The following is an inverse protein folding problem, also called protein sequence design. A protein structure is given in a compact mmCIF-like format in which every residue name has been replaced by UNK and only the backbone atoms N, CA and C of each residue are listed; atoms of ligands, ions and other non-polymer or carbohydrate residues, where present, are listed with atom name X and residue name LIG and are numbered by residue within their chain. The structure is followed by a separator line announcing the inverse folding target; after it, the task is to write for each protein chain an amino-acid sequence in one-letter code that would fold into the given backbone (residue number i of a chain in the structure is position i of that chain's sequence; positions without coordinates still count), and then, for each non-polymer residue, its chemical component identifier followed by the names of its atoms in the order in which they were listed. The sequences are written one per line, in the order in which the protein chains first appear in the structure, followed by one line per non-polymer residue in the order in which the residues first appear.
data_IF_435211882332
#
_entry.id   IF_435211882332
#
_cell.length_a   1.000
_cell.length_b   1.000
_cell.length_c   1.000
_cell.angle_alpha   90.00
_cell.angle_beta   90.00
_cell.angle_gamma   90.00
#
_symmetry.space_group_name_H-M   'P 1'
#
loop_
_entity.id
_entity.type
_entity.pdbx_description
1 polymer ?
#
# COMPACT_ATOMS: atom_id res chain seq x y z
N UNK A 1 5.30 -72.87 -54.19
CA UNK A 1 6.44 -72.16 -54.10
C UNK A 1 6.33 -70.75 -52.88
N UNK A 2 5.96 -70.11 -52.05
CA UNK A 2 7.07 -70.91 -50.93
C UNK A 2 6.37 -70.08 -49.99
N UNK A 3 5.84 -70.56 -48.54
CA UNK A 3 6.56 -70.89 -47.19
C UNK A 3 7.23 -69.48 -46.68
N UNK A 4 7.16 -69.20 -45.66
CA UNK A 4 6.51 -69.01 -44.48
C UNK A 4 7.01 -67.41 -43.94
N UNK A 5 6.51 -67.08 -42.41
CA UNK A 5 6.63 -67.27 -41.69
C UNK A 5 5.48 -66.16 -40.56
N UNK A 6 4.27 -66.81 -39.62
CA UNK A 6 4.32 -66.31 -38.38
C UNK A 6 4.16 -64.90 -37.69
N UNK A 7 2.92 -64.23 -37.40
CA UNK A 7 2.80 -64.19 -36.05
C UNK A 7 1.29 -64.53 -35.23
N UNK A 8 1.48 -64.20 -34.09
CA UNK A 8 -0.05 -64.58 -33.24
C UNK A 8 -0.01 -63.63 -33.09
N UNK A 9 -1.75 -63.33 -32.76
CA UNK A 9 -2.67 -62.79 -31.42
C UNK A 9 -1.83 -61.66 -30.52
N UNK A 10 -2.83 -60.47 -30.74
CA UNK A 10 -2.69 -59.72 -29.69
C UNK A 10 -4.07 -58.72 -29.63
N UNK A 11 -4.86 -59.79 -28.75
CA UNK A 11 -6.46 -59.33 -28.03
C UNK A 11 -5.54 -58.41 -26.94
N UNK A 12 -6.19 -57.14 -27.60
CA UNK A 12 -6.26 -55.69 -25.92
C UNK A 12 -7.13 -55.97 -25.38
N UNK A 13 -7.13 -57.01 -24.41
CA UNK A 13 -8.34 -57.03 -23.07
C UNK A 13 -7.68 -55.33 -22.29
N UNK A 14 -8.38 -54.67 -22.24
CA UNK A 14 -7.96 -53.28 -21.07
C UNK A 14 -7.66 -54.07 -19.93
N UNK A 15 -6.15 -54.08 -19.54
CA UNK A 15 -6.17 -54.02 -18.27
C UNK A 15 -6.54 -52.94 -17.45
N UNK A 16 -7.21 -53.30 -16.14
CA UNK A 16 -7.93 -51.91 -15.41
C UNK A 16 -6.37 -52.18 -14.51
N UNK A 17 -6.16 -50.96 -14.05
CA UNK A 17 -5.00 -51.01 -13.36
C UNK A 17 -4.95 -51.61 -12.20
N UNK A 18 -3.94 -52.64 -12.00
CA UNK A 18 -3.99 -53.21 -10.47
C UNK A 18 -4.09 -52.52 -9.43
N UNK A 19 -5.02 -53.44 -8.23
CA UNK A 19 -5.23 -52.97 -7.14
C UNK A 19 -4.10 -52.40 -6.86
N UNK A 20 -2.62 -53.20 -6.91
CA UNK A 20 -1.19 -52.66 -6.10
C UNK A 20 -0.86 -51.18 -6.29
N UNK A 21 -1.46 -50.94 -7.79
CA UNK A 21 -0.96 -49.13 -7.99
C UNK A 21 -1.78 -48.93 -7.88
N UNK A 22 -2.78 -48.95 -7.57
CA UNK A 22 -3.71 -47.71 -6.73
C UNK A 22 -3.03 -47.97 -5.38
N UNK A 23 -2.45 -49.13 -4.83
CA UNK A 23 -2.29 -49.02 -3.50
C UNK A 23 -0.70 -48.44 -3.14
N UNK A 24 0.01 -48.35 -4.34
CA UNK A 24 1.27 -47.46 -4.35
C UNK A 24 1.33 -45.95 -4.65
N UNK A 25 -0.18 -45.58 -5.30
CA UNK A 25 -0.31 -44.34 -5.80
C UNK A 25 -1.16 -43.32 -4.39
N UNK A 26 -1.45 -45.02 -4.00
CA UNK A 26 -2.88 -44.37 -2.60
C UNK A 26 -2.47 -43.40 -1.17
N UNK A 27 -1.58 -43.39 -1.04
CA UNK A 27 -0.29 -42.72 0.12
C UNK A 27 0.62 -42.42 -0.18
N UNK A 28 1.53 -41.20 -0.55
CA UNK A 28 2.23 -40.37 -0.58
C UNK A 28 2.76 -39.88 1.17
N UNK A 29 2.66 -40.88 1.77
CA UNK A 29 2.75 -40.56 2.89
C UNK A 29 4.39 -40.05 3.18
N UNK A 30 4.56 -39.45 2.55
CA UNK A 30 5.42 -38.20 3.13
C UNK A 30 5.88 -37.78 4.56
N UNK A 31 7.46 -38.91 5.16
CA UNK A 31 7.66 -38.82 6.63
C UNK A 31 7.85 -37.01 6.71
N UNK A 32 7.68 -36.32 7.44
CA UNK A 32 7.91 -34.98 7.47
C UNK A 32 9.62 -34.71 7.74
N UNK A 33 9.85 -34.32 7.05
CA UNK A 33 11.44 -33.58 6.74
C UNK A 33 11.43 -32.53 8.21
N UNK A 34 12.66 -32.90 8.70
CA UNK A 34 13.15 -31.67 9.32
C UNK A 34 13.11 -30.28 8.78
N UNK A 35 12.35 -29.50 9.34
CA UNK A 35 12.08 -28.40 8.52
C UNK A 35 11.03 -28.25 7.57
N UNK A 36 10.08 -29.15 7.62
CA UNK A 36 8.97 -29.21 6.82
C UNK A 36 7.59 -28.07 7.45
N UNK A 37 6.99 -27.37 6.42
CA UNK A 37 5.97 -26.70 7.28
C UNK A 37 4.07 -27.97 6.58
N UNK A 38 3.65 -28.10 7.85
CA UNK A 38 2.49 -28.78 7.26
C UNK A 38 1.15 -28.21 7.89
N UNK A 39 0.12 -28.36 7.48
CA UNK A 39 -1.08 -27.74 8.12
C UNK A 39 -1.78 -28.96 8.72
N UNK A 40 -1.88 -28.26 9.79
CA UNK A 40 -2.23 -29.65 10.73
C UNK A 40 -3.78 -29.13 11.73
N UNK A 41 -4.36 -30.06 12.69
CA UNK A 41 -6.08 -30.01 13.34
C UNK A 41 -5.42 -30.22 14.38
N UNK A 42 -5.68 -28.67 15.42
CA UNK A 42 -6.04 -29.05 16.88
C UNK A 42 -6.57 -29.94 17.49
N UNK A 43 -5.93 -31.04 17.86
CA UNK A 43 -7.06 -32.57 18.79
C UNK A 43 -7.04 -31.62 19.64
N UNK A 44 -6.05 -31.46 21.15
CA UNK A 44 -6.34 -30.82 22.23
C UNK A 44 -5.42 -29.57 22.68
N UNK A 45 -5.78 -28.90 23.96
CA UNK A 45 -4.95 -27.63 23.67
C UNK A 45 -5.31 -27.54 25.42
N UNK A 46 -3.70 -28.55 26.04
CA UNK A 46 -3.65 -28.09 27.56
C UNK A 46 -2.28 -27.19 27.58
N UNK A 47 -2.32 -26.67 28.63
CA UNK A 47 -1.87 -25.52 29.06
C UNK A 47 -0.30 -25.57 28.90
N UNK A 48 0.27 -26.89 28.82
CA UNK A 48 1.86 -27.20 28.18
C UNK A 48 1.93 -27.55 27.01
N UNK A 49 1.38 -28.16 26.45
CA UNK A 49 1.13 -28.86 25.26
C UNK A 49 0.21 -28.68 24.56
N UNK A 50 0.01 -28.28 23.69
CA UNK A 50 -1.23 -28.52 22.20
C UNK A 50 -0.86 -29.84 21.50
N UNK A 51 -1.52 -30.94 21.08
CA UNK A 51 -1.65 -32.18 20.45
C UNK A 51 -2.13 -31.61 18.84
N UNK A 52 -1.44 -31.68 17.91
CA UNK A 52 -1.68 -31.00 16.64
C UNK A 52 -2.06 -32.48 15.47
N UNK A 53 -2.88 -32.69 14.67
CA UNK A 53 -2.56 -33.93 13.80
C UNK A 53 -2.48 -33.30 12.39
N UNK A 54 -0.96 -33.86 11.91
CA UNK A 54 -0.53 -33.07 10.58
C UNK A 54 -0.86 -33.88 9.67
N UNK A 55 -1.78 -35.53 9.64
CA UNK A 55 -1.91 -36.19 8.50
C UNK A 55 -0.29 -37.14 8.03
N UNK A 56 0.13 -37.32 9.90
CA UNK A 56 1.39 -38.39 10.06
C UNK A 56 0.91 -39.36 10.52
N UNK A 57 1.76 -40.51 10.21
CA UNK A 57 1.10 -41.32 11.39
C UNK A 57 1.62 -41.57 12.73
N UNK A 58 1.65 -40.30 13.30
CA UNK A 58 2.39 -39.98 14.96
C UNK A 58 1.45 -38.32 14.96
N UNK A 59 0.74 -37.92 16.35
CA UNK A 59 0.63 -36.62 16.47
C UNK A 59 1.87 -35.80 16.73
N UNK A 60 1.58 -34.55 16.56
CA UNK A 60 2.46 -33.50 16.97
C UNK A 60 2.03 -33.20 17.46
N UNK A 61 3.16 -32.70 19.03
CA UNK A 61 3.53 -32.03 20.05
C UNK A 61 3.73 -30.37 19.77
N UNK A 62 3.53 -29.45 20.25
CA UNK A 62 3.65 -28.05 20.20
C UNK A 62 4.27 -27.91 21.77
N UNK A 63 5.19 -27.77 22.06
CA UNK A 63 5.79 -27.42 23.84
C UNK A 63 5.56 -26.51 24.19
N UNK A 64 5.66 -26.15 25.64
CA UNK A 64 5.28 -24.79 26.53
C UNK A 64 5.87 -23.93 25.87
N UNK A 65 7.52 -24.00 25.21
CA UNK A 65 8.14 -22.75 25.39
C UNK A 65 7.77 -22.76 24.33
N UNK A 66 6.99 -22.97 23.06
CA UNK A 66 7.01 -22.01 21.88
C UNK A 66 5.36 -21.23 21.97
N UNK A 67 4.47 -21.91 22.69
CA UNK A 67 3.07 -21.09 23.37
C UNK A 67 3.35 -19.93 24.08
N UNK A 68 4.51 -19.91 25.03
CA UNK A 68 5.45 -18.99 25.83
C UNK A 68 5.36 -17.34 24.81
N UNK A 69 5.82 -17.84 23.73
CA UNK A 69 6.48 -17.38 22.47
C UNK A 69 5.01 -16.28 21.65
N UNK A 70 3.80 -17.29 21.69
CA UNK A 70 2.81 -16.90 20.77
C UNK A 70 2.35 -15.79 21.88
N UNK A 71 2.06 -15.93 23.33
CA UNK A 71 1.56 -15.06 23.92
C UNK A 71 0.04 -15.42 24.39
N UNK A 72 -0.59 -15.37 25.77
CA UNK A 72 -1.21 -16.25 26.15
C UNK A 72 -2.64 -15.50 25.76
N UNK A 73 -2.68 -14.31 24.74
CA UNK A 73 -3.61 -14.09 23.87
C UNK A 73 -4.25 -14.74 22.88
N UNK A 74 -3.05 -14.99 22.00
CA UNK A 74 -3.16 -16.03 21.23
C UNK A 74 -3.34 -17.84 21.34
N UNK A 75 -2.53 -18.30 22.35
CA UNK A 75 -3.37 -19.53 22.95
C UNK A 75 -4.76 -19.62 23.14
N UNK A 76 -5.11 -18.10 24.16
CA UNK A 76 -6.38 -18.18 23.53
C UNK A 76 -7.69 -18.12 22.54
N UNK A 77 -6.92 -17.66 21.88
CA UNK A 77 -7.61 -17.71 20.14
C UNK A 77 -7.72 -19.19 19.24
N UNK A 78 -6.72 -19.97 19.84
CA UNK A 78 -6.50 -21.08 19.03
C UNK A 78 -7.82 -21.83 20.08
N UNK A 79 -8.43 -22.97 19.34
CA UNK A 79 -9.73 -23.85 19.44
C UNK A 79 -9.05 -24.81 18.98
N UNK A 80 -9.79 -26.04 19.43
CA UNK A 80 -10.11 -27.72 19.23
C UNK A 80 -10.86 -27.63 18.01
N UNK A 81 -10.15 -28.17 16.85
CA UNK A 81 -10.68 -28.15 15.90
C UNK A 81 -9.82 -27.19 14.46
N UNK A 82 -9.15 -26.25 15.05
CA UNK A 82 -8.80 -24.96 14.05
C UNK A 82 -7.44 -25.45 13.50
N UNK A 83 -7.42 -25.09 12.21
CA UNK A 83 -6.09 -25.72 11.26
C UNK A 83 -5.25 -24.46 11.50
N UNK A 84 -3.96 -25.25 12.13
CA UNK A 84 -2.73 -24.38 12.03
C UNK A 84 -1.81 -24.88 11.37
N UNK A 85 -0.78 -24.08 10.75
CA UNK A 85 0.35 -24.73 10.17
C UNK A 85 1.30 -24.49 11.13
N UNK A 86 2.04 -25.81 10.93
CA UNK A 86 2.96 -26.35 11.75
C UNK A 86 4.36 -26.14 11.23
N UNK A 87 5.53 -25.81 11.99
CA UNK A 87 6.85 -26.12 11.63
C UNK A 87 7.26 -27.71 12.11
N UNK A 88 7.95 -28.17 11.69
CA UNK A 88 8.53 -29.60 12.40
C UNK A 88 9.90 -29.56 12.41
N UNK A 89 10.18 -29.20 13.63
CA UNK A 89 11.38 -29.31 14.58
C UNK A 89 12.03 -30.68 14.47
N UNK A 90 11.18 -31.73 14.83
CA UNK A 90 12.16 -33.19 15.21
C UNK A 90 10.73 -33.67 14.74
N UNK A 91 11.48 -34.75 13.81
CA UNK A 91 10.39 -35.85 13.10
C UNK A 91 9.73 -37.12 14.27
N UNK A 92 10.99 -37.01 15.66
CA UNK A 92 10.75 -38.17 16.19
C UNK A 92 12.02 -37.72 17.97
N UNK A 93 10.72 -37.67 18.72
CA UNK A 93 11.40 -37.44 19.89
C UNK A 93 11.39 -38.97 20.33
N UNK A 94 11.95 -39.03 21.87
CA UNK A 94 12.04 -40.01 22.82
C UNK A 94 10.66 -41.40 22.64
N UNK A 95 9.85 -40.25 22.76
CA UNK A 95 8.69 -41.05 22.62
C UNK A 95 7.36 -41.43 21.73
N UNK A 96 8.85 -41.17 20.34
CA UNK A 96 7.95 -40.73 19.48
C UNK A 96 7.04 -39.84 18.47
N UNK A 97 6.54 -39.40 19.11
CA UNK A 97 6.07 -38.01 18.91
C UNK A 97 6.89 -36.84 18.02
N UNK A 98 5.96 -36.41 17.13
CA UNK A 98 6.67 -35.29 16.03
C UNK A 98 6.75 -33.82 16.84
N UNK A 99 8.02 -33.28 17.40
CA UNK A 99 7.75 -32.42 17.78
C UNK A 99 7.78 -31.12 17.04
N UNK A 100 6.71 -29.90 17.42
CA UNK A 100 6.30 -29.03 15.99
C UNK A 100 6.82 -27.35 16.93
N UNK A 101 6.40 -26.23 15.73
CA UNK A 101 6.57 -25.07 16.46
C UNK A 101 5.43 -24.24 15.72
N UNK A 102 4.57 -23.90 16.40
CA UNK A 102 3.14 -22.82 15.98
C UNK A 102 4.15 -21.19 15.58
N UNK A 103 5.19 -20.86 16.29
CA UNK A 103 5.93 -19.39 16.41
C UNK A 103 6.42 -20.00 15.53
N UNK A 104 7.20 -20.61 14.93
CA UNK A 104 7.89 -20.46 13.40
C UNK A 104 7.49 -20.77 12.10
N UNK A 105 5.81 -21.28 11.85
CA UNK A 105 5.19 -21.11 11.38
C UNK A 105 4.82 -20.28 10.83
N UNK A 106 4.49 -19.54 11.82
CA UNK A 106 3.64 -17.74 11.71
C UNK A 106 4.91 -17.31 10.99
N UNK A 107 6.35 -17.15 12.11
CA UNK A 107 7.03 -16.13 11.03
C UNK A 107 7.58 -16.36 9.79
N UNK A 108 7.03 -17.97 9.38
CA UNK A 108 7.32 -18.00 8.49
C UNK A 108 6.19 -17.91 7.35
N UNK A 109 4.95 -17.75 7.74
CA UNK A 109 3.65 -16.66 7.04
C UNK A 109 4.22 -15.94 7.01
N UNK A 110 4.60 -15.00 7.85
CA UNK A 110 4.67 -13.36 7.85
C UNK A 110 5.47 -12.84 6.91
N UNK A 111 7.11 -14.21 6.69
CA UNK A 111 7.75 -13.84 5.74
C UNK A 111 7.17 -14.18 4.09
N UNK A 112 6.67 -15.27 4.02
CA UNK A 112 5.45 -15.00 2.91
C UNK A 112 5.05 -14.01 2.36
N UNK A 113 3.62 -13.69 3.27
CA UNK A 113 3.07 -12.27 2.91
C UNK A 113 3.73 -11.21 3.07
N UNK A 114 5.11 -11.08 3.98
CA UNK A 114 5.43 -9.94 2.87
C UNK A 114 6.39 -9.78 2.38
N UNK A 115 6.13 -11.07 1.21
CA UNK A 115 6.94 -10.82 0.03
C UNK A 115 5.90 -11.14 -1.01
N UNK A 116 4.79 -11.31 -0.82
CA UNK A 116 3.48 -10.86 -1.35
C UNK A 116 3.09 -9.86 -1.78
N UNK A 117 3.27 -8.88 -0.41
CA UNK A 117 2.66 -7.23 -0.31
C UNK A 117 4.04 -6.76 -0.79
N UNK A 118 5.11 -7.38 -1.08
CA UNK A 118 6.29 -6.54 -1.84
C UNK A 118 5.81 -6.52 -3.47
N UNK A 119 5.35 -7.62 -4.23
CA UNK A 119 4.92 -7.90 -5.10
C UNK A 119 3.61 -7.71 -5.40
N UNK A 120 2.46 -7.82 -4.83
CA UNK A 120 1.02 -7.07 -4.91
C UNK A 120 1.43 -5.47 -4.61
N UNK A 121 2.24 -5.07 -4.20
CA UNK A 121 2.59 -3.64 -3.75
C UNK A 121 1.36 -2.93 -3.04
N UNK A 122 0.93 -3.52 -1.87
CA UNK A 122 0.03 -2.89 -1.29
C UNK A 122 0.08 -2.00 -0.33
N UNK A 123 -0.50 -1.29 0.88
CA UNK A 123 -0.26 -0.83 1.78
C UNK A 123 -0.47 -1.10 3.13
N UNK A 124 0.42 -1.27 4.04
CA UNK A 124 0.10 -2.00 5.10
C UNK A 124 0.05 -1.28 6.59
N UNK A 125 -0.76 -0.82 7.33
CA UNK A 125 -1.08 -0.36 8.26
C UNK A 125 -0.30 -1.04 9.67
N UNK A 126 0.62 -0.30 9.86
CA UNK A 126 2.04 -0.78 10.91
C UNK A 126 2.14 0.43 12.43
N UNK A 127 1.83 0.17 13.71
CA UNK A 127 1.73 0.82 14.81
C UNK A 127 3.48 0.89 14.77
N UNK A 128 4.09 1.99 15.29
CA UNK A 128 5.18 2.15 15.58
C UNK A 128 5.69 1.43 17.05
N UNK A 129 6.49 0.59 16.92
CA UNK A 129 6.84 0.03 18.41
C UNK A 129 7.98 0.95 19.24
N UNK A 130 8.91 1.35 18.39
CA UNK A 130 10.19 2.06 18.62
C UNK A 130 10.93 2.51 17.48
N UNK A 131 11.83 3.04 17.99
CA UNK A 131 13.23 3.98 17.03
C UNK A 131 14.54 3.51 17.69
N UNK A 132 15.22 3.65 16.69
CA UNK A 132 16.92 3.51 16.26
C UNK A 132 17.68 4.76 15.99
N UNK A 133 18.78 4.95 16.01
CA UNK A 133 20.08 5.84 15.43
C UNK A 133 19.67 6.33 13.83
N UNK A 134 18.64 5.45 13.40
CA UNK A 134 18.73 5.53 11.79
C UNK A 134 17.20 5.51 10.99
N UNK A 135 16.09 5.22 12.32
CA UNK A 135 14.96 5.15 11.77
C UNK A 135 13.52 4.50 12.85
N UNK A 136 12.51 3.95 12.10
CA UNK A 136 11.83 3.28 13.10
C UNK A 136 11.63 2.07 13.22
N UNK A 137 11.41 1.07 14.62
CA UNK A 137 10.54 -0.02 13.71
C UNK A 137 9.28 -0.35 14.04
N UNK A 138 8.85 -1.12 13.01
CA UNK A 138 7.42 -1.43 13.12
C UNK A 138 6.81 -3.03 12.97
N UNK A 139 6.51 -3.26 13.50
CA UNK A 139 5.81 -4.61 13.89
C UNK A 139 4.66 -5.21 12.65
N UNK A 140 5.33 -6.32 12.26
CA UNK A 140 4.59 -6.40 10.96
C UNK A 140 4.01 -8.51 11.24
N UNK A 141 2.90 -8.34 12.05
CA UNK A 141 3.16 -10.01 12.57
C UNK A 141 3.68 -10.48 13.59
N UNK A 142 4.44 -11.50 13.48
CA UNK A 142 5.88 -11.66 14.20
C UNK A 142 6.78 -11.06 13.75
N UNK A 143 6.93 -10.75 12.97
CA UNK A 143 8.45 -9.98 12.59
C UNK A 143 8.27 -8.49 12.88
N UNK A 144 9.72 -7.74 12.80
CA UNK A 144 9.79 -6.56 13.17
C UNK A 144 10.64 -5.71 11.48
N UNK A 145 10.08 -5.29 10.97
CA UNK A 145 10.57 -4.22 10.16
C UNK A 145 11.03 -3.15 10.69
N UNK A 146 11.80 -2.52 9.47
CA UNK A 146 12.49 -1.00 10.08
C UNK A 146 12.12 -0.07 8.71
N UNK A 147 11.74 1.16 9.11
CA UNK A 147 11.30 2.32 8.07
C UNK A 147 12.61 3.28 8.41
N UNK A 148 13.70 3.26 7.47
CA UNK A 148 14.50 4.69 7.38
C UNK A 148 13.69 5.47 7.69
N UNK A 149 14.91 6.55 8.51
CA UNK A 149 14.12 8.25 8.60
C UNK A 149 14.40 8.64 6.84
N UNK A 150 14.93 8.74 6.33
CA UNK A 150 14.85 8.83 4.80
C UNK A 150 13.43 8.93 4.16
N UNK A 151 12.74 7.76 4.41
CA UNK A 151 11.63 7.51 3.51
C UNK A 151 10.71 7.93 4.60
N UNK A 152 10.70 9.18 5.80
CA UNK A 152 9.17 9.91 6.69
C UNK A 152 8.90 10.66 5.62
N UNK A 153 8.03 10.94 5.99
CA UNK A 153 7.62 12.39 4.50
C UNK A 153 7.85 13.46 5.59
N UNK A 154 7.79 13.68 7.00
CA UNK A 154 8.38 14.90 7.75
C UNK A 154 9.21 15.20 8.10
N UNK A 155 10.72 14.54 7.40
CA UNK A 155 11.98 14.91 7.73
C UNK A 155 12.53 16.12 7.05
N UNK A 156 12.86 17.13 7.19
CA UNK A 156 13.87 18.16 6.78
C UNK A 156 15.61 17.12 6.68
N UNK A 157 15.97 17.45 5.63
CA UNK A 157 17.03 16.86 4.76
C UNK A 157 18.25 17.22 5.61
N UNK A 158 18.04 18.52 6.61
CA UNK A 158 19.15 19.75 7.41
C UNK A 158 18.74 20.09 8.91
N UNK A 159 18.39 18.85 9.40
CA UNK A 159 18.27 18.31 11.07
C UNK A 159 19.25 18.12 12.12
N UNK A 160 19.44 18.85 12.68
CA UNK A 160 20.68 18.62 14.02
C UNK A 160 20.30 16.61 14.58
N UNK A 161 21.46 16.09 14.98
CA UNK A 161 21.31 15.02 15.13
C UNK A 161 19.92 14.63 16.78
N UNK A 162 20.20 15.38 17.71
CA UNK A 162 19.34 15.69 18.46
C UNK A 162 17.74 16.31 18.29
N UNK A 163 17.50 17.30 17.29
CA UNK A 163 16.01 17.29 16.96
C UNK A 163 15.92 16.12 16.44
N UNK A 164 16.37 15.01 15.08
CA UNK A 164 15.87 13.98 14.42
C UNK A 164 15.15 12.86 15.72
N UNK A 165 16.05 12.95 16.81
CA UNK A 165 15.76 12.07 18.26
C UNK A 165 14.18 12.28 19.01
N UNK A 166 13.98 13.77 18.72
CA UNK A 166 12.87 13.92 19.61
C UNK A 166 11.54 13.65 18.59
N UNK A 167 11.71 14.07 17.26
CA UNK A 167 10.55 14.01 16.19
C UNK A 167 10.33 12.09 15.75
N UNK A 168 11.19 11.34 15.86
CA UNK A 168 11.21 10.15 16.10
C UNK A 168 10.88 9.19 16.90
N UNK A 169 11.05 10.20 18.60
CA UNK A 169 10.00 9.70 19.12
C UNK A 169 8.73 9.72 19.07
N UNK A 170 8.71 11.00 18.72
CA UNK A 170 6.48 11.52 18.73
C UNK A 170 5.66 10.49 17.29
N UNK A 171 6.68 9.79 16.32
CA UNK A 171 6.50 9.02 15.92
C UNK A 171 6.28 7.31 16.61
N UNK A 172 6.97 7.22 17.47
CA UNK A 172 6.21 5.93 18.35
C UNK A 172 4.99 6.26 18.91
N UNK A 173 4.15 5.01 18.24
CA UNK A 173 2.50 4.58 19.09
C UNK A 173 2.04 5.05 17.75
N UNK A 174 2.13 6.15 16.50
CA UNK A 174 1.29 6.69 15.01
C UNK A 174 1.23 5.09 14.78
N UNK A 175 0.28 5.03 14.37
CA UNK A 175 -0.26 4.27 13.20
C UNK A 175 0.61 4.57 11.77
N UNK A 176 1.10 4.21 11.12
CA UNK A 176 1.65 5.12 9.67
C UNK A 176 0.79 3.67 8.66
N UNK A 177 0.12 4.19 7.39
CA UNK A 177 0.51 3.56 6.07
C UNK A 177 2.12 3.10 5.59
N UNK A 178 2.41 2.18 5.39
CA UNK A 178 3.49 1.56 5.06
C UNK A 178 3.41 0.37 3.94
N UNK A 179 4.56 0.83 3.04
CA UNK A 179 4.80 -0.42 2.08
C UNK A 179 5.90 -0.64 2.28
N UNK A 180 5.96 -2.27 1.70
CA UNK A 180 7.22 -3.06 1.81
C UNK A 180 8.33 -3.11 0.77
N UNK A 181 9.52 -2.15 0.87
CA UNK A 181 10.32 -2.08 -0.51
C UNK A 181 11.34 -3.57 -0.39
N UNK A 182 11.94 -4.15 0.40
CA UNK A 182 12.55 -5.33 0.15
C UNK A 182 12.56 -5.80 1.69
N UNK A 183 12.61 -7.19 1.29
CA UNK A 183 12.55 -8.50 2.41
C UNK A 183 13.56 -9.49 2.09
N UNK A 184 14.33 -9.42 3.54
CA UNK A 184 15.52 -10.16 3.16
C UNK A 184 15.65 -10.99 4.44
N UNK A 185 14.93 -12.53 4.03
CA UNK A 185 14.68 -13.65 5.10
C UNK A 185 16.28 -13.69 5.52
N UNK A 186 17.08 -13.80 5.06
CA UNK A 186 18.20 -14.88 5.29
C UNK A 186 18.79 -13.24 6.88
N UNK A 187 18.36 -12.32 6.72
CA UNK A 187 19.22 -11.19 7.42
C UNK A 187 18.08 -10.95 8.61
N UNK A 188 16.78 -11.62 8.17
CA UNK A 188 15.74 -11.19 9.00
C UNK A 188 15.19 -9.86 8.74
N UNK A 189 15.30 -9.52 7.76
CA UNK A 189 15.55 -7.84 7.63
C UNK A 189 13.91 -7.61 6.89
N UNK A 190 13.14 -6.65 7.30
CA UNK A 190 12.24 -5.56 6.27
C UNK A 190 12.22 -4.23 6.04
N UNK A 191 12.14 -3.83 5.09
CA UNK A 191 12.44 -2.58 4.92
C UNK A 191 11.13 -2.03 4.64
N UNK A 192 10.51 -1.30 5.36
CA UNK A 192 9.23 -0.41 4.74
C UNK A 192 9.13 1.09 4.32
N UNK A 193 8.35 1.45 3.32
CA UNK A 193 8.42 3.25 3.26
C UNK A 193 7.13 4.11 3.55
N UNK A 194 7.09 4.50 3.78
CA UNK A 194 5.86 5.74 4.27
C UNK A 194 5.59 6.24 2.83
N UNK A 195 6.63 7.14 2.03
CA UNK A 195 6.59 7.73 0.75
C UNK A 195 6.19 6.89 -0.40
N UNK A 196 6.16 5.57 -0.15
CA UNK A 196 5.73 4.62 -1.38
C UNK A 196 4.24 4.67 -1.04
N UNK A 197 3.58 3.92 0.43
CA UNK A 197 2.17 4.01 0.21
C UNK A 197 1.50 5.40 -0.06
N UNK A 198 2.19 6.38 0.16
CA UNK A 198 1.36 7.68 0.16
C UNK A 198 1.39 8.05 -1.11
N UNK A 199 1.89 7.79 -2.03
CA UNK A 199 1.92 7.55 -3.74
C UNK A 199 0.50 6.77 -4.58
N UNK A 200 0.44 5.48 -4.11
CA UNK A 200 -0.19 4.63 -4.03
C UNK A 200 -1.40 5.10 -3.96
N UNK A 201 -1.67 5.48 -2.50
CA UNK A 201 -2.77 5.66 -2.03
C UNK A 201 -3.20 6.87 -2.56
N UNK A 202 -2.33 8.41 -3.30
CA UNK A 202 -2.76 9.05 -3.75
C UNK A 202 -3.77 8.99 -5.14
N UNK A 203 -2.89 7.72 -5.91
CA UNK A 203 -3.15 7.70 -7.33
C UNK A 203 -4.33 6.54 -7.28
N UNK A 204 -4.55 5.54 -6.50
CA UNK A 204 -6.44 4.86 -6.38
C UNK A 204 -6.88 6.17 -6.37
N UNK A 205 -6.69 7.03 -5.23
CA UNK A 205 -7.68 8.38 -4.87
C UNK A 205 -7.96 8.99 -6.39
N UNK A 206 -6.73 9.23 -6.84
CA UNK A 206 -6.49 9.91 -8.06
C UNK A 206 -7.58 9.28 -9.31
N UNK A 207 -7.43 8.58 -9.70
CA UNK A 207 -7.76 7.25 -10.30
C UNK A 207 -9.56 7.49 -9.85
N UNK A 208 -10.36 7.39 -8.99
CA UNK A 208 -11.67 7.32 -8.72
C UNK A 208 -12.04 8.75 -8.68
N UNK A 209 -11.57 9.15 -8.17
CA UNK A 209 -11.79 11.00 -8.64
C UNK A 209 -11.69 11.12 -10.14
N UNK A 210 -10.63 11.02 -10.96
CA UNK A 210 -10.78 11.38 -12.13
C UNK A 210 -11.80 10.49 -12.44
N UNK A 211 -12.67 9.36 -12.55
CA UNK A 211 -13.55 8.84 -13.14
C UNK A 211 -15.14 9.51 -12.41
N UNK A 212 -15.25 10.19 -11.85
CA UNK A 212 -16.44 10.74 -11.11
C UNK A 212 -16.10 12.36 -11.49
N UNK A 213 -15.26 13.39 -11.83
CA UNK A 213 -14.90 14.52 -12.44
C UNK A 213 -15.34 14.75 -13.66
N UNK A 214 -16.26 15.32 -13.89
CA UNK A 214 -16.67 15.97 -15.44
C UNK A 214 -15.82 17.37 -16.04
N UNK A 215 -15.77 17.51 -17.22
CA UNK A 215 -15.34 18.48 -17.31
C UNK A 215 -16.42 19.88 -17.06
N UNK A 216 -16.58 21.04 -16.45
CA UNK A 216 -17.33 21.97 -16.27
C UNK A 216 -18.06 22.47 -14.70
N UNK A 217 -17.66 21.36 -13.85
CA UNK A 217 -18.06 21.17 -12.75
C UNK A 217 -16.88 21.98 -11.54
N UNK A 218 -18.00 22.90 -11.24
CA UNK A 218 -16.98 23.93 -9.86
C UNK A 218 -16.30 22.87 -8.81
N UNK A 219 -15.43 23.25 -8.15
CA UNK A 219 -15.03 22.13 -7.10
C UNK A 219 -13.98 22.92 -5.62
N UNK A 220 -14.26 22.84 -4.69
CA UNK A 220 -13.49 23.49 -3.57
C UNK A 220 -12.13 22.56 -3.64
N UNK A 221 -11.37 23.61 -3.78
CA UNK A 221 -9.23 22.95 -3.22
C UNK A 221 -8.52 23.88 -2.53
N UNK A 222 -7.30 23.04 -1.77
CA UNK A 222 -6.83 23.69 -0.94
C UNK A 222 -5.55 24.29 -1.73
N UNK A 223 -4.55 25.03 -1.90
CA UNK A 223 -3.37 25.20 -2.95
C UNK A 223 -2.07 24.73 -1.91
N UNK A 224 -2.00 23.61 -2.86
CA UNK A 224 -0.74 22.92 -2.27
C UNK A 224 0.81 23.81 -2.46
N UNK A 225 0.77 24.04 -3.62
CA UNK A 225 1.88 24.67 -3.94
C UNK A 225 2.21 25.90 -4.69
N UNK A 226 2.96 26.97 -5.23
CA UNK A 226 2.86 27.85 -5.88
C UNK A 226 4.04 27.69 -6.82
N UNK A 227 4.14 28.17 -8.27
CA UNK A 227 5.20 28.08 -8.87
C UNK A 227 4.82 29.51 -9.64
N UNK A 228 6.26 29.80 -10.33
CA UNK A 228 6.05 31.16 -11.27
C UNK A 228 5.00 31.32 -12.95
N UNK A 229 4.55 29.87 -12.68
CA UNK A 229 4.04 30.06 -14.11
C UNK A 229 2.20 29.25 -13.36
N UNK A 230 1.95 29.64 -12.17
CA UNK A 230 0.70 29.01 -11.99
C UNK A 230 0.72 28.00 -10.24
N UNK A 231 -0.60 27.99 -10.06
CA UNK A 231 -1.06 27.39 -8.68
C UNK A 231 -1.21 25.82 -8.86
N UNK A 232 -0.35 25.01 -7.55
CA UNK A 232 -1.21 24.16 -7.53
C UNK A 232 -2.15 23.62 -6.24
N UNK A 233 -3.52 22.80 -6.89
CA UNK A 233 -4.43 23.11 -6.07
C UNK A 233 -4.89 21.35 -5.88
N UNK A 234 -4.79 21.05 -4.76
CA UNK A 234 -5.32 19.78 -4.26
C UNK A 234 -7.13 19.91 -3.93
N UNK A 235 -7.78 18.40 -4.84
CA UNK A 235 -9.35 18.72 -4.83
C UNK A 235 -9.57 17.11 -3.89
N UNK A 236 -8.71 17.42 -3.08
CA UNK A 236 -9.36 16.19 -2.19
C UNK A 236 -8.80 14.66 -2.50
N UNK A 237 -7.39 14.47 -3.43
CA UNK A 237 -7.44 13.89 -3.67
C UNK A 237 -6.58 13.95 -5.64
N UNK A 238 -7.07 14.98 -6.01
CA UNK A 238 -6.71 15.00 -7.19
C UNK A 238 -5.70 16.11 -7.41
N UNK A 239 -4.53 16.47 -7.96
CA UNK A 239 -3.26 17.64 -8.25
C UNK A 239 -4.11 18.55 -9.77
N UNK A 240 -4.73 19.89 -9.38
CA UNK A 240 -5.40 20.32 -10.43
C UNK A 240 -3.64 21.70 -10.54
N UNK A 241 -3.62 22.01 -11.97
CA UNK A 241 -2.88 22.97 -11.84
C UNK A 241 -3.87 24.08 -12.79
N UNK A 242 -3.29 25.57 -11.96
CA UNK A 242 -3.86 26.62 -12.70
C UNK A 242 -2.90 27.21 -13.27
N UNK A 243 -2.98 27.90 -13.92
CA UNK A 243 -2.01 29.05 -15.11
C UNK A 243 -2.52 29.81 -14.82
N UNK A 244 -1.37 30.87 -14.93
CA UNK A 244 -1.22 32.32 -14.45
C UNK A 244 -2.44 33.32 -14.89
N UNK A 245 -2.50 32.79 -16.56
CA UNK A 245 -3.74 33.87 -16.74
C UNK A 245 -4.94 33.29 -16.21
N UNK A 246 -5.34 32.35 -15.68
CA UNK A 246 -6.64 31.50 -15.11
C UNK A 246 -6.69 31.88 -13.96
N UNK A 247 -6.21 32.67 -12.76
CA UNK A 247 -6.04 32.95 -11.51
C UNK A 247 -7.22 34.19 -11.32
N UNK A 248 -6.87 35.45 -12.49
CA UNK A 248 -7.65 36.64 -12.43
C UNK A 248 -7.74 37.03 -13.31
N UNK A 249 -8.98 38.12 -13.66
CA UNK A 249 -8.93 38.68 -14.74
C UNK A 249 -7.96 39.95 -15.16
N UNK A 250 -7.09 40.29 -14.19
CA UNK A 250 -6.27 41.27 -14.02
C UNK A 250 -5.06 40.34 -14.46
N UNK A 251 -3.91 41.25 -14.78
CA UNK A 251 -2.40 40.54 -15.52
C UNK A 251 -1.73 40.38 -13.92
N UNK A 252 -1.62 39.75 -13.25
CA UNK A 252 -1.10 39.15 -12.33
C UNK A 252 0.15 39.13 -12.75
N UNK A 253 1.17 39.64 -11.99
CA UNK A 253 2.92 39.41 -12.11
C UNK A 253 3.39 37.92 -11.41
N UNK A 254 2.51 38.25 -10.32
CA UNK A 254 3.19 36.46 -9.42
C UNK A 254 1.99 35.73 -9.01
N UNK A 255 1.98 34.40 -8.88
CA UNK A 255 0.69 34.14 -8.41
C UNK A 255 0.79 34.14 -6.85
N UNK A 256 2.07 34.38 -6.40
CA UNK A 256 2.08 34.37 -4.85
C UNK A 256 1.15 35.61 -4.18
N UNK A 257 1.32 36.68 -4.84
CA UNK A 257 0.56 37.67 -4.41
C UNK A 257 -1.23 37.45 -4.32
N UNK A 258 -1.23 37.14 -5.07
CA UNK A 258 -3.07 36.19 -5.43
C UNK A 258 -3.56 35.34 -4.67
N UNK A 259 -2.54 34.05 -4.36
CA UNK A 259 -2.85 32.90 -3.72
C UNK A 259 -1.57 32.41 -2.34
N UNK A 260 -1.78 31.81 -1.47
CA UNK A 260 -1.12 31.70 -0.35
C UNK A 260 -1.34 30.05 -0.25
N UNK A 261 -0.27 29.72 -0.17
CA UNK A 261 -0.21 27.73 -0.19
C UNK A 261 -0.75 27.38 1.66
N UNK A 262 -1.91 27.02 1.17
CA UNK A 262 -2.83 26.57 2.64
C UNK A 262 -4.65 27.18 2.18
N UNK A 263 -4.38 28.02 1.45
CA UNK A 263 -5.72 28.72 0.61
C UNK A 263 -6.42 27.92 0.50
N UNK A 264 -7.48 27.97 0.78
CA UNK A 264 -9.01 26.95 0.12
C UNK A 264 -9.86 28.16 -0.41
N UNK A 265 -10.04 27.54 -2.27
CA UNK A 265 -10.65 28.65 -3.21
C UNK A 265 -11.22 27.26 -4.11
N UNK A 266 -12.29 28.25 -4.64
CA UNK A 266 -12.88 27.34 -5.40
C UNK A 266 -12.51 27.64 -6.99
N UNK A 267 -12.44 26.29 -7.91
CA UNK A 267 -11.77 26.39 -9.08
C UNK A 267 -12.48 25.58 -10.29
N UNK A 268 -12.92 25.48 -11.25
CA UNK A 268 -13.78 25.80 -12.40
C UNK A 268 -12.81 24.37 -13.42
N UNK A 269 -12.96 23.41 -13.32
CA UNK A 269 -12.59 21.94 -13.99
C UNK A 269 -12.47 23.00 -15.48
N UNK A 270 -11.69 22.80 -16.44
CA UNK A 270 -11.61 23.36 -17.54
C UNK A 270 -11.21 21.99 -18.91
N UNK A 271 -10.25 21.20 -18.35
CA UNK A 271 -10.06 19.61 -18.97
C UNK A 271 -9.72 18.65 -18.07
N UNK A 272 -9.51 17.70 -18.39
CA UNK A 272 -9.05 16.34 -17.46
C UNK A 272 -8.26 15.77 -18.31
N UNK A 273 -7.03 15.34 -18.06
CA UNK A 273 -6.08 14.46 -18.65
C UNK A 273 -5.89 13.55 -17.73
N UNK A 274 -6.74 12.10 -18.28
CA UNK A 274 -7.02 11.04 -17.70
C UNK A 274 -5.40 10.31 -18.08
N UNK A 275 -4.28 10.46 -19.17
CA UNK A 275 -2.88 10.24 -19.04
C UNK A 275 -1.67 10.27 -18.33
N UNK A 276 -2.16 11.66 -17.93
CA UNK A 276 -1.28 12.73 -17.06
C UNK A 276 -1.43 12.75 -15.45
N UNK A 277 -2.64 12.16 -15.45
CA UNK A 277 -3.94 11.96 -14.34
C UNK A 277 -3.21 14.30 -13.79
N UNK A 278 -3.80 14.48 -14.76
CA UNK A 278 -3.35 16.24 -14.20
C UNK A 278 -4.92 17.05 -14.73
N UNK A 279 -5.22 17.96 -13.89
CA UNK A 279 -6.58 18.75 -13.89
C UNK A 279 -5.93 20.13 -14.60
N UNK A 280 -6.56 20.66 -15.48
CA UNK A 280 -6.29 22.01 -15.67
C UNK A 280 -7.58 23.06 -15.24
N UNK A 281 -7.65 23.66 -14.29
CA UNK A 281 -8.17 24.50 -13.47
C UNK A 281 -8.29 25.67 -13.74
N UNK A 282 -9.37 26.65 -13.59
CA UNK A 282 -9.52 28.10 -13.69
C UNK A 282 -10.20 28.86 -12.57
N UNK A 283 -9.64 29.75 -12.31
CA UNK A 283 -10.43 30.57 -10.91
C UNK A 283 -11.35 31.98 -11.60
N UNK A 284 -10.90 32.24 -12.74
CA UNK A 284 -11.08 33.34 -13.47
C UNK A 284 -12.63 33.32 -13.62
N UNK A 285 -12.93 31.91 -14.19
CA UNK A 285 -14.50 31.60 -14.82
C UNK A 285 -15.45 31.95 -13.65
N UNK A 286 -15.13 31.31 -12.18
CA UNK A 286 -15.97 32.01 -11.17
C UNK A 286 -16.22 33.20 -10.84
N UNK A 287 -14.88 34.11 -11.02
CA UNK A 287 -15.16 35.70 -10.74
C UNK A 287 -16.23 36.08 -11.93
N UNK A 288 -17.34 37.33 -11.71
CA UNK A 288 -18.28 37.67 -12.55
C UNK A 288 -17.40 38.22 -14.23
N UNK A 289 -17.65 37.73 -14.69
CA UNK A 289 -17.41 38.57 -15.90
C UNK A 289 -17.52 40.44 -15.71
N UNK A 290 -16.13 41.08 -15.65
CA UNK A 290 -16.27 42.58 -15.68
C UNK A 290 -17.30 43.33 -16.40
N UNK A 291 -17.54 42.69 -17.77
CA UNK A 291 -17.92 43.21 -19.24
C UNK A 291 -19.69 42.85 -19.04
N UNK A 292 -19.81 42.07 -18.01
CA UNK A 292 -21.30 41.59 -18.35
C UNK A 292 -22.50 42.91 -16.75
N UNK A 293 -21.41 43.44 -16.20
CA UNK A 293 -20.92 44.70 -14.97
C UNK A 293 -21.45 45.88 -16.08
N UNK A 294 -20.16 45.83 -16.94
CA UNK A 294 -20.44 47.29 -18.00
C UNK A 294 -21.82 47.93 -18.14
N UNK A 295 -22.64 47.22 -19.26
CA UNK A 295 -23.74 47.61 -19.52
C UNK A 295 -24.63 48.32 -18.65
N UNK A 296 -24.73 47.37 -17.19
CA UNK A 296 -25.67 48.09 -15.70
C UNK A 296 -24.96 49.08 -15.38
N UNK A 297 -23.25 49.44 -15.94
CA UNK A 297 -22.52 50.16 -14.94
C UNK A 297 -22.49 51.46 -15.78
N UNK A 298 -22.39 51.13 -16.92
CA UNK A 298 -21.90 52.38 -18.02
C UNK A 298 -23.05 53.29 -19.42
N UNK A 299 -23.97 53.66 -19.13
CA UNK A 299 -25.02 54.62 -19.58
C UNK A 299 -24.32 55.15 -21.38
N UNK A 300 -24.63 55.16 -22.78
CA UNK A 300 -24.21 55.92 -23.67
C UNK A 300 -24.26 57.53 -23.49
N UNK A 301 -23.17 57.92 -23.03
CA UNK A 301 -23.31 59.32 -22.36
C UNK A 301 -22.63 59.65 -21.19
N UNK A 302 -22.58 58.47 -20.48
CA UNK A 302 -21.88 59.42 -19.01
C UNK A 302 -20.35 59.40 -19.14
N UNK A 303 -20.46 60.74 -18.42
CA UNK A 303 -19.39 60.88 -17.68
C UNK A 303 -18.39 60.52 -17.22
N UNK A 304 -17.36 59.63 -17.42
CA UNK A 304 -16.38 59.15 -16.38
C UNK A 304 -15.05 59.44 -16.25
N UNK A 305 -14.77 59.00 -14.74
CA UNK A 305 -13.43 59.81 -14.15
C UNK A 305 -12.57 58.88 -14.62
N UNK A 306 -11.44 59.11 -15.28
CA UNK A 306 -10.70 57.73 -15.69
C UNK A 306 -9.23 58.43 -15.85
N UNK A 307 -8.60 57.21 -14.77
CA UNK A 307 -6.89 57.50 -15.31
C UNK A 307 -6.34 57.68 -16.15
N UNK A 308 -5.82 58.21 -16.91
CA UNK A 308 -4.91 58.19 -18.07
C UNK A 308 -3.77 57.13 -17.74
N UNK A 309 -3.30 55.52 -18.32
CA UNK A 309 -2.67 54.67 -18.54
C UNK A 309 -1.44 55.17 -19.09
N UNK A 310 -1.63 55.59 -20.47
CA UNK A 310 -0.86 55.71 -21.85
C UNK A 310 -1.27 56.72 -22.27
N UNK A 311 -0.40 57.57 -22.72
CA UNK A 311 0.02 58.55 -23.83
C UNK A 311 0.07 58.31 -25.52
N UNK A 312 -0.44 58.54 -26.17
CA UNK A 312 -0.03 58.27 -27.79
C UNK A 312 -0.11 59.56 -28.61
N UNK A 313 0.36 59.75 -29.52
CA UNK A 313 0.08 61.00 -30.36
C UNK A 313 -0.98 60.94 -31.10
N UNK A 314 -1.80 59.93 -31.04
CA UNK A 314 -2.95 59.78 -31.81
C UNK A 314 -4.01 59.94 -30.71
N UNK A 315 -4.12 60.04 -29.34
CA UNK A 315 -5.05 59.48 -28.75
C UNK A 315 -4.28 59.28 -27.03
N UNK A 316 -5.59 59.50 -25.78
CA UNK A 316 -4.89 58.78 -24.12
C UNK A 316 -5.87 57.60 -23.92
N UNK A 317 -5.44 56.47 -23.73
CA UNK A 317 -5.83 55.44 -23.33
C UNK A 317 -5.84 55.58 -22.05
N UNK A 318 -7.68 55.55 -21.11
CA UNK A 318 -7.53 55.48 -19.78
C UNK A 318 -8.21 54.67 -19.54
#
# INVERSE_FOLDING_TARGET
MERQLTAEQDQAEGASPSMEQFLAEGYDYHYPRRGDIRQGTVLSIEPHQIVVDIGAKRDAIVPEYDLGKLGQEEVAKIKVGDEVSVYVLRPEDRDGNIVVSLNLARIHQDWSRAEELLESGEVFEGQVIGYNKGGVVVPFGKIRGFVPASHLVDMPSRLAREERMAKLAEFVGRTIPLKVIEVDRNRRRLIFSERAARRQWRERQKEQLMKELCEGEVRHGVVSGLCDFGAFVDLGGADGLVHISELSWERAKHPREVLKVGDEVDVYILRLNHERKRIALSIKRLQPDPWTLVDEKYKVGQLVKGTITKVVDFGAFA
#
